data_IF_998683107765
#
_entry.id   IF_998683107765
#
_cell.length_a   1.000
_cell.length_b   1.000
_cell.length_c   1.000
_cell.angle_alpha   90.00
_cell.angle_beta   90.00
_cell.angle_gamma   90.00
#
_symmetry.space_group_name_H-M   'P 1'
#
loop_
_entity.id
_entity.type
_entity.pdbx_description
1 polymer ?
#
# COMPACT_ATOMS: atom_id res chain seq x y z
N UNK A 1 20.23 9.83 28.77
CA UNK A 1 19.02 9.74 27.48
C UNK A 1 18.02 8.15 28.38
N UNK A 2 16.61 8.41 28.52
CA UNK A 2 15.89 7.62 29.21
C UNK A 2 15.98 6.93 28.37
N UNK A 3 15.41 5.18 28.74
CA UNK A 3 15.37 4.07 27.93
C UNK A 3 13.77 4.60 26.93
N UNK A 4 12.70 5.69 27.42
CA UNK A 4 11.81 5.04 26.77
C UNK A 4 12.53 5.97 25.38
N UNK A 5 13.23 7.22 25.57
CA UNK A 5 13.59 8.05 24.21
C UNK A 5 14.30 7.25 23.57
N UNK A 6 15.32 6.58 23.91
CA UNK A 6 15.65 5.30 23.09
C UNK A 6 14.83 4.36 22.26
N UNK A 7 14.15 3.96 22.67
CA UNK A 7 12.91 2.93 22.13
C UNK A 7 12.58 4.20 21.03
N UNK A 8 11.98 5.24 21.20
CA UNK A 8 11.19 5.72 20.54
C UNK A 8 11.98 6.63 19.14
N UNK A 9 13.37 6.88 19.40
CA UNK A 9 14.49 7.11 18.27
C UNK A 9 14.43 5.87 17.38
N UNK A 10 14.68 4.73 17.47
CA UNK A 10 14.95 3.77 17.17
C UNK A 10 13.69 3.13 16.43
N UNK A 11 12.07 3.04 16.78
CA UNK A 11 10.78 3.26 16.53
C UNK A 11 10.71 3.88 15.18
N UNK A 12 10.61 5.48 15.48
CA UNK A 12 10.32 6.38 14.23
C UNK A 12 11.51 6.22 13.27
N UNK A 13 12.98 5.92 13.56
CA UNK A 13 13.81 6.16 12.50
C UNK A 13 13.50 4.88 11.20
N UNK A 14 12.96 3.14 11.84
CA UNK A 14 12.06 2.60 11.38
C UNK A 14 11.02 3.01 10.48
N UNK A 15 10.37 3.70 11.32
CA UNK A 15 9.17 4.10 10.81
C UNK A 15 9.25 4.93 9.21
N UNK A 16 10.14 5.65 9.34
CA UNK A 16 10.79 6.88 8.22
C UNK A 16 11.77 5.56 7.17
N UNK A 17 12.47 4.83 7.64
CA UNK A 17 12.74 3.69 6.57
C UNK A 17 11.60 3.20 5.84
N UNK A 18 10.36 2.15 6.23
CA UNK A 18 9.20 1.91 6.01
C UNK A 18 8.34 2.95 5.38
N UNK A 19 8.09 4.19 5.41
CA UNK A 19 7.50 4.74 4.58
C UNK A 19 8.75 5.02 3.06
N UNK A 20 10.23 5.30 3.46
CA UNK A 20 10.59 5.49 2.05
C UNK A 20 10.70 4.22 1.48
N UNK A 21 10.42 3.19 1.53
CA UNK A 21 10.24 1.83 0.84
C UNK A 21 8.99 1.82 0.57
N UNK A 22 7.71 2.40 1.09
CA UNK A 22 6.43 2.45 0.78
C UNK A 22 6.72 3.51 -0.83
N UNK A 23 7.49 4.61 -1.27
CA UNK A 23 7.23 5.44 -2.24
C UNK A 23 8.10 4.40 -2.94
N UNK A 24 9.32 3.85 -3.05
CA UNK A 24 10.05 2.85 -3.89
C UNK A 24 9.57 2.42 -4.14
N UNK A 25 8.63 1.52 -4.09
CA UNK A 25 7.97 0.49 -4.30
C UNK A 25 7.63 1.22 -6.00
N UNK A 26 7.54 -0.61 -7.20
CA UNK A 26 6.92 0.08 -8.39
C UNK A 26 5.52 -0.71 -8.58
N UNK A 27 5.21 -1.51 -7.73
CA UNK A 27 3.98 -1.77 -7.84
C UNK A 27 2.82 -1.50 -6.57
N UNK A 28 1.96 -1.00 -7.07
CA UNK A 28 0.87 -0.06 -6.25
C UNK A 28 0.67 -1.21 -4.79
N UNK A 29 -0.12 -2.30 -5.15
CA UNK A 29 -0.41 -3.31 -4.16
C UNK A 29 0.76 -3.14 -3.06
N UNK A 30 1.78 -3.56 -3.67
CA UNK A 30 3.13 -3.77 -2.65
C UNK A 30 3.46 -2.63 -1.98
N UNK A 31 3.09 -1.63 -2.28
CA UNK A 31 3.55 0.00 -2.18
C UNK A 31 2.51 0.05 -0.66
N UNK A 32 0.93 -0.44 -0.86
CA UNK A 32 0.06 -0.31 0.44
C UNK A 32 0.20 -1.73 1.23
N UNK A 33 0.61 -2.62 0.88
CA UNK A 33 1.00 -3.58 1.70
C UNK A 33 2.27 -2.99 3.02
N UNK A 34 3.61 -2.51 2.25
CA UNK A 34 4.28 -1.24 3.04
C UNK A 34 3.57 -0.14 3.88
N UNK A 35 2.78 0.01 3.36
CA UNK A 35 2.16 1.43 4.04
C UNK A 35 1.30 1.39 5.41
N UNK A 36 0.65 -0.14 5.74
CA UNK A 36 0.05 -1.25 6.02
C UNK A 36 0.63 -1.21 7.31
N UNK A 37 2.17 -1.53 7.22
CA UNK A 37 3.16 -1.54 8.16
C UNK A 37 4.14 -0.63 8.39
N UNK A 38 3.55 0.54 7.81
CA UNK A 38 4.28 2.25 8.24
C UNK A 38 3.82 2.28 9.36
N UNK A 39 2.14 2.27 9.53
CA UNK A 39 1.08 2.61 10.30
C UNK A 39 1.10 1.61 11.01
N UNK A 40 0.95 0.74 11.41
CA UNK A 40 1.85 -0.54 12.60
C UNK A 40 2.52 0.32 13.27
N UNK A 41 3.95 0.64 12.69
CA UNK A 41 5.00 1.08 13.12
C UNK A 41 4.64 2.52 13.75
N UNK A 42 3.87 3.45 13.05
CA UNK A 42 3.57 4.69 13.76
C UNK A 42 2.45 4.22 15.29
N UNK A 43 1.55 3.17 14.90
CA UNK A 43 0.64 2.25 16.18
C UNK A 43 1.99 2.45 17.55
N UNK A 44 2.92 1.85 16.94
CA UNK A 44 3.79 1.07 18.54
C UNK A 44 4.64 2.37 19.31
N UNK A 45 4.80 3.83 17.99
CA UNK A 45 5.10 4.74 18.58
C UNK A 45 3.71 5.37 20.02
N UNK A 46 3.01 5.19 19.21
CA UNK A 46 1.93 5.99 20.48
C UNK A 46 1.43 4.80 21.46
N UNK A 47 2.06 3.49 21.18
CA UNK A 47 2.13 2.34 22.38
C UNK A 47 3.32 2.94 23.24
N UNK A 48 4.22 3.52 22.98
CA UNK A 48 5.19 3.92 23.97
C UNK A 48 5.16 5.24 24.46
N UNK A 49 4.25 5.64 23.84
CA UNK A 49 3.87 7.43 24.36
C UNK A 49 2.77 7.37 25.22
N UNK A 50 2.37 6.04 25.52
CA UNK A 50 1.41 6.42 27.06
C UNK A 50 0.10 6.30 26.24
N UNK A 51 -0.40 6.81 24.83
CA UNK A 51 -1.27 7.31 24.34
C UNK A 51 -2.22 5.77 23.59
N UNK A 52 -3.14 5.69 24.73
CA UNK A 52 -3.72 4.26 24.51
C UNK A 52 -4.76 4.78 23.72
N UNK A 53 -5.68 5.72 23.50
CA UNK A 53 -6.81 6.16 22.55
C UNK A 53 -6.06 6.74 21.11
N UNK A 54 -4.96 7.36 20.86
CA UNK A 54 -4.32 7.21 19.79
C UNK A 54 -3.84 6.18 19.39
N UNK A 55 -3.38 5.05 19.78
CA UNK A 55 -2.84 4.08 19.56
C UNK A 55 -4.14 3.43 19.32
N UNK A 56 -5.21 3.20 19.50
CA UNK A 56 -6.14 2.40 19.22
C UNK A 56 -7.15 2.65 18.17
N UNK A 57 -7.11 4.28 17.85
CA UNK A 57 -7.87 4.64 16.66
C UNK A 57 -6.90 4.53 15.57
N UNK A 58 -5.55 4.56 15.76
CA UNK A 58 -4.39 4.00 14.49
C UNK A 58 -4.63 2.75 13.86
N UNK A 59 -5.09 2.10 14.91
CA UNK A 59 -5.40 0.34 14.81
C UNK A 59 -6.57 0.20 13.89
N UNK A 60 -7.32 0.92 14.08
CA UNK A 60 -9.21 0.70 13.99
C UNK A 60 -9.28 1.24 12.63
N UNK A 61 -8.99 2.83 12.70
CA UNK A 61 -9.25 3.79 11.44
C UNK A 61 -8.11 3.78 10.18
N UNK A 62 -6.60 3.89 10.55
CA UNK A 62 -5.97 3.59 9.49
C UNK A 62 -5.14 2.10 9.30
N UNK A 63 -5.02 1.25 9.81
CA UNK A 63 -4.75 -0.01 9.63
C UNK A 63 -5.88 -0.92 9.29
N UNK A 64 -7.09 -1.00 10.08
CA UNK A 64 -8.02 -1.76 9.29
C UNK A 64 -9.16 -0.63 8.32
N UNK A 65 -9.47 0.44 8.62
CA UNK A 65 -10.33 0.94 7.59
C UNK A 65 -10.13 1.16 6.18
N UNK A 66 -8.79 2.78 6.56
CA UNK A 66 -8.49 3.34 5.61
C UNK A 66 -7.92 2.29 4.47
N UNK A 67 -6.73 1.47 5.18
CA UNK A 67 -5.78 0.49 4.16
C UNK A 67 -6.55 -0.41 3.43
N UNK A 68 -7.67 -1.07 3.79
CA UNK A 68 -8.45 -2.02 3.17
C UNK A 68 -8.90 -1.01 1.96
N UNK A 69 -9.46 0.12 2.48
CA UNK A 69 -10.40 0.59 1.16
C UNK A 69 -9.29 1.00 0.17
N UNK A 70 -7.97 1.69 0.72
CA UNK A 70 -7.21 1.58 -0.72
C UNK A 70 -7.01 0.70 -1.63
N UNK A 71 -6.75 -0.67 -0.50
CA UNK A 71 -6.36 -2.19 -0.69
C UNK A 71 -7.58 -2.11 -2.08
N UNK A 72 -9.05 -1.95 -1.65
CA UNK A 72 -10.44 -2.22 -2.62
C UNK A 72 -10.25 -1.23 -3.67
N UNK A 73 -9.93 0.06 -3.20
CA UNK A 73 -10.30 0.90 -4.70
C UNK A 73 -9.10 0.74 -5.69
N UNK A 74 -7.63 0.29 -5.54
CA UNK A 74 -6.72 0.17 -5.87
C UNK A 74 -6.98 -1.37 -7.00
N UNK A 75 -7.37 -2.58 -6.24
CA UNK A 75 -8.12 -3.71 -6.83
C UNK A 75 -8.97 -3.49 -8.13
N UNK A 76 -9.87 -2.63 -7.74
CA UNK A 76 -10.93 -2.20 -8.08
C UNK A 76 -10.94 -1.56 -9.98
N UNK A 77 -9.53 -0.58 -9.33
CA UNK A 77 -9.17 0.60 -10.55
C UNK A 77 -7.86 -0.08 -11.52
N UNK A 78 -7.54 -0.28 -11.11
CA UNK A 78 -6.68 -1.75 -11.48
C UNK A 78 -6.75 -2.68 -12.71
N UNK A 79 -8.55 -3.10 -12.32
CA UNK A 79 -9.37 -3.93 -13.66
C UNK A 79 -9.97 -2.53 -14.51
N UNK A 80 -9.76 -1.62 -14.24
CA UNK A 80 -10.26 -0.48 -15.32
C UNK A 80 -9.31 -0.13 -16.02
N UNK A 81 -7.88 -0.04 -15.98
CA UNK A 81 -7.13 0.22 -16.57
C UNK A 81 -6.09 -1.05 -17.86
N UNK A 82 -5.93 -2.12 -16.88
CA UNK A 82 -5.93 -3.20 -17.73
C UNK A 82 -6.88 -3.61 -18.88
N UNK A 83 -7.39 -2.72 -19.91
CA UNK A 83 -8.15 -2.48 -20.79
C UNK A 83 -7.39 -1.88 -22.17
N UNK A 84 -6.58 -2.14 -22.50
CA UNK A 84 -5.27 -1.95 -23.73
C UNK A 84 -4.20 -3.12 -23.84
N UNK A 85 -4.47 -3.94 -24.26
CA UNK A 85 -4.14 -5.01 -25.21
C UNK A 85 -5.18 -5.80 -25.54
N UNK A 86 -5.45 -6.23 -27.10
CA UNK A 86 -4.64 -5.32 -28.35
C UNK A 86 -5.98 -5.45 -29.35
N UNK A 87 -6.02 -4.65 -30.05
CA UNK A 87 -6.83 -4.99 -31.54
C UNK A 87 -5.64 -5.99 -32.11
N UNK A 88 -6.53 -7.48 -31.64
CA UNK A 88 -6.12 -8.18 -32.67
C UNK A 88 -5.99 -7.91 -33.90
N UNK A 89 -5.26 -7.85 -34.89
CA UNK A 89 -5.11 -7.09 -35.94
C UNK A 89 -5.68 -8.52 -36.77
N UNK A 90 -6.92 -8.44 -36.99
CA UNK A 90 -7.27 -9.89 -38.26
C UNK A 90 -6.06 -9.80 -39.10
N UNK A 91 -5.50 -10.27 -39.40
CA UNK A 91 -4.33 -10.77 -39.65
C UNK A 91 -5.22 -11.57 -41.70
N UNK A 92 -6.02 -11.12 -42.49
CA UNK A 92 -5.35 -10.81 -43.12
C UNK A 92 -5.99 -12.39 -44.14
N UNK A 93 -6.76 -13.29 -44.14
CA UNK A 93 -6.77 -14.00 -44.79
C UNK A 93 -7.93 -13.34 -46.22
N UNK A 94 -7.09 -12.32 -47.09
CA UNK A 94 -6.94 -12.09 -48.20
C UNK A 94 -6.99 -12.99 -49.15
N UNK A 95 -7.80 -13.81 -49.42
CA UNK A 95 -7.85 -14.75 -50.45
C UNK A 95 -8.06 -16.11 -50.56
N UNK A 96 -9.36 -16.66 -50.02
CA UNK A 96 -9.89 -17.81 -49.40
C UNK A 96 -10.78 -18.11 -49.91
N UNK A 97 -11.88 -16.84 -50.82
CA UNK A 97 -13.01 -17.73 -51.35
C UNK A 97 -13.84 -16.99 -52.66
N UNK A 98 -13.31 -17.47 -53.43
CA UNK A 98 -13.70 -16.98 -55.24
C UNK A 98 -13.74 -18.53 -55.69
N UNK A 99 -14.50 -19.74 -56.07
CA UNK A 99 -15.18 -19.39 -57.06
C UNK A 99 -16.55 -20.08 -56.95
#
# INVERSE_FOLDING_TARGET
MDLTTLFFLIFSGLTIGCAIMVVASKDIVHSVVFLAATFVGVGIIYMFLNSEYLFLIQILVYVGAINVLILFGIMLTKRRMVGGDVCEVDDGKKGRWSP
#
